data_IF_423817490093
#
_entry.id   IF_423817490093
#
_cell.length_a   1.000
_cell.length_b   1.000
_cell.length_c   1.000
_cell.angle_alpha   90.00
_cell.angle_beta   90.00
_cell.angle_gamma   90.00
#
_symmetry.space_group_name_H-M   'P 1'
#
loop_
_entity.id
_entity.type
_entity.pdbx_description
1 polymer ?
#
# COMPACT_ATOMS: atom_id res chain seq x y z
N UNK A 1 -14.66 -0.58 1.14
CA UNK A 1 -15.23 -0.27 2.46
C UNK A 1 -15.04 1.92 2.43
N UNK A 2 -15.55 2.61 3.05
CA UNK A 2 -15.85 3.84 3.16
C UNK A 2 -14.71 4.18 3.76
N UNK A 3 -13.71 5.72 3.92
CA UNK A 3 -12.98 5.74 5.20
C UNK A 3 -13.79 6.33 5.98
N UNK A 4 -13.56 6.21 7.42
CA UNK A 4 -13.98 7.39 8.77
C UNK A 4 -12.92 8.49 8.85
N UNK A 5 -13.13 9.49 8.80
CA UNK A 5 -12.07 10.85 9.70
C UNK A 5 -13.07 11.13 10.95
N UNK A 6 -12.13 11.17 11.99
CA UNK A 6 -12.43 12.33 12.73
C UNK A 6 -12.34 13.62 12.26
N UNK A 7 -12.93 14.72 12.92
CA UNK A 7 -12.67 16.12 12.62
C UNK A 7 -12.51 16.29 13.77
N UNK A 8 -11.75 17.25 13.90
CA UNK A 8 -11.69 18.50 14.82
C UNK A 8 -11.73 19.94 14.48
N UNK A 9 -12.19 20.85 14.23
CA UNK A 9 -13.02 22.19 14.09
C UNK A 9 -12.15 22.98 15.27
N UNK A 10 -11.23 23.79 15.45
CA UNK A 10 -10.23 24.37 16.08
C UNK A 10 -10.73 25.98 16.28
N UNK A 11 -11.31 26.13 17.28
CA UNK A 11 -11.49 27.60 17.28
C UNK A 11 -11.03 28.90 18.63
N UNK A 12 -10.83 29.76 18.69
CA UNK A 12 -10.69 30.49 19.92
C UNK A 12 -11.12 31.67 20.00
N UNK A 13 -11.30 31.94 21.52
CA UNK A 13 -12.34 32.61 22.30
C UNK A 13 -12.90 33.95 21.64
N UNK A 14 -11.91 34.84 20.87
CA UNK A 14 -12.05 36.13 20.27
C UNK A 14 -11.96 36.19 19.17
N UNK A 15 -11.71 35.12 18.76
CA UNK A 15 -12.08 35.04 16.66
C UNK A 15 -13.68 34.90 16.60
N UNK A 16 -14.42 34.69 15.11
CA UNK A 16 -15.36 34.68 14.69
C UNK A 16 -15.82 33.11 15.16
N UNK A 17 -16.89 33.04 16.01
CA UNK A 17 -17.36 31.74 15.98
C UNK A 17 -18.24 31.27 14.72
N UNK A 18 -19.21 32.59 13.62
CA UNK A 18 -19.50 31.45 12.12
C UNK A 18 -18.56 31.03 11.54
N UNK A 19 -17.28 31.18 11.56
CA UNK A 19 -16.43 30.77 10.77
C UNK A 19 -16.20 28.95 11.32
N UNK A 20 -16.64 28.47 12.04
CA UNK A 20 -16.80 27.06 12.12
C UNK A 20 -17.42 26.43 11.93
N UNK A 21 -18.81 27.70 11.77
CA UNK A 21 -19.97 26.82 10.86
C UNK A 21 -19.89 26.83 9.29
N UNK A 22 -19.30 27.63 8.95
CA UNK A 22 -18.71 27.79 7.48
C UNK A 22 -17.99 26.56 7.06
N UNK A 23 -16.95 26.35 7.79
CA UNK A 23 -15.80 24.86 7.91
C UNK A 23 -16.65 24.29 7.89
N UNK A 24 -17.24 23.36 8.91
CA UNK A 24 -18.10 22.51 9.16
C UNK A 24 -19.19 22.21 7.86
N UNK A 25 -19.77 23.16 7.56
CA UNK A 25 -20.45 22.85 6.22
C UNK A 25 -19.89 22.72 4.94
N UNK A 26 -18.74 22.93 4.69
CA UNK A 26 -17.82 23.05 4.02
C UNK A 26 -17.47 21.38 3.77
N UNK A 27 -16.53 20.72 4.98
CA UNK A 27 -15.86 19.93 4.73
C UNK A 27 -16.86 18.56 5.01
N UNK A 28 -18.19 18.82 5.33
CA UNK A 28 -19.86 18.02 5.22
C UNK A 28 -19.50 17.87 3.98
N UNK A 29 -20.30 18.38 3.18
CA UNK A 29 -20.64 18.67 1.70
C UNK A 29 -19.44 17.92 1.10
N UNK A 30 -17.47 18.22 1.32
CA UNK A 30 -16.44 17.36 0.56
C UNK A 30 -17.05 15.94 1.04
N UNK A 31 -17.59 15.88 2.13
CA UNK A 31 -17.00 14.16 2.59
C UNK A 31 -18.21 13.28 2.47
N UNK A 32 -19.57 14.01 2.27
CA UNK A 32 -20.87 13.79 1.55
C UNK A 32 -20.56 13.12 0.05
N UNK A 33 -19.69 14.39 -0.89
CA UNK A 33 -19.20 13.99 -2.21
C UNK A 33 -18.63 12.54 -2.65
N UNK A 34 -17.58 12.82 -1.43
CA UNK A 34 -16.60 11.63 -1.54
C UNK A 34 -16.33 10.35 -1.07
N UNK A 35 -17.73 10.26 0.16
CA UNK A 35 -18.13 9.08 0.67
C UNK A 35 -17.27 8.72 1.78
N UNK A 36 -16.94 9.74 2.38
CA UNK A 36 -16.03 9.66 3.64
C UNK A 36 -16.97 9.80 4.94
N UNK A 37 -16.97 8.94 5.54
CA UNK A 37 -17.85 9.26 7.04
C UNK A 37 -17.30 9.80 7.79
N UNK A 38 -17.94 11.21 7.90
CA UNK A 38 -17.40 12.13 9.46
C UNK A 38 -18.01 11.41 10.74
N UNK A 39 -16.28 11.86 12.30
CA UNK A 39 -16.83 11.58 12.77
C UNK A 39 -16.45 12.86 13.72
N UNK A 40 -17.53 13.89 14.30
CA UNK A 40 -17.18 15.27 14.41
C UNK A 40 -18.17 15.36 15.86
N UNK A 41 -18.02 16.50 16.40
CA UNK A 41 -18.99 16.89 17.67
C UNK A 41 -20.22 17.64 16.91
N UNK A 42 -21.03 17.43 17.89
CA UNK A 42 -22.53 17.88 16.66
C UNK A 42 -22.67 19.63 17.22
N UNK A 43 -22.91 20.38 16.40
CA UNK A 43 -23.45 22.06 16.93
C UNK A 43 -23.52 22.20 18.14
N UNK A 44 -24.64 21.53 18.69
CA UNK A 44 -24.94 21.41 20.80
C UNK A 44 -24.40 20.66 21.40
N UNK A 45 -22.76 20.17 21.18
CA UNK A 45 -21.94 19.21 21.94
C UNK A 45 -21.27 20.63 22.76
N UNK A 46 -21.00 21.29 21.68
CA UNK A 46 -19.89 22.17 22.23
C UNK A 46 -20.46 23.31 21.21
N UNK A 47 -19.83 24.62 21.17
CA UNK A 47 -20.10 26.33 21.15
C UNK A 47 -19.94 25.76 19.55
N UNK A 48 -21.04 25.31 18.75
CA UNK A 48 -21.35 25.15 17.33
C UNK A 48 -20.25 23.94 17.04
N UNK A 49 -20.02 23.11 17.69
CA UNK A 49 -19.09 21.79 17.63
C UNK A 49 -17.93 21.91 16.94
N UNK A 50 -17.40 23.46 17.86
CA UNK A 50 -16.33 23.49 17.76
C UNK A 50 -15.27 22.95 18.91
N UNK A 51 -13.64 22.92 18.73
CA UNK A 51 -13.03 22.73 20.24
C UNK A 51 -12.23 24.43 20.78
N UNK A 52 -12.50 24.26 22.15
CA UNK A 52 -11.47 25.43 22.37
C UNK A 52 -11.69 25.50 23.66
N UNK A 53 -11.86 25.01 24.60
CA UNK A 53 -11.50 24.24 25.89
C UNK A 53 -10.84 23.10 26.06
N UNK A 54 -10.78 22.84 27.38
CA UNK A 54 -10.17 21.31 27.49
C UNK A 54 -11.01 20.83 28.26
N UNK A 55 -12.73 21.02 28.26
CA UNK A 55 -13.93 20.70 29.12
C UNK A 55 -14.43 19.77 27.51
N UNK A 56 -14.32 20.61 26.15
CA UNK A 56 -14.74 20.36 24.99
C UNK A 56 -13.71 19.46 24.04
N UNK A 57 -12.56 19.25 24.57
CA UNK A 57 -11.75 18.38 24.16
C UNK A 57 -11.72 17.20 24.70
N UNK A 58 -12.34 17.66 25.98
CA UNK A 58 -12.82 16.03 26.56
C UNK A 58 -13.87 15.34 25.73
N UNK A 59 -14.67 16.32 25.66
CA UNK A 59 -16.17 16.30 25.06
C UNK A 59 -15.48 14.87 23.46
N UNK A 60 -14.48 15.90 22.69
CA UNK A 60 -14.32 15.39 21.37
C UNK A 60 -13.71 14.03 21.83
N UNK A 61 -13.01 13.87 22.59
CA UNK A 61 -11.88 12.61 22.87
C UNK A 61 -12.73 11.46 22.97
N UNK A 62 -14.20 11.45 23.86
CA UNK A 62 -14.84 10.53 24.26
C UNK A 62 -15.46 10.46 23.09
N UNK A 63 -16.26 10.99 22.25
CA UNK A 63 -16.47 10.47 20.87
C UNK A 63 -15.98 9.91 19.71
N UNK A 64 -14.51 10.34 20.21
CA UNK A 64 -13.06 9.26 19.19
C UNK A 64 -13.14 8.29 19.82
N UNK A 65 -12.75 7.80 20.89
CA UNK A 65 -13.07 6.44 21.80
C UNK A 65 -13.55 5.85 21.36
N UNK A 66 -15.44 6.37 21.24
CA UNK A 66 -16.13 5.67 20.94
C UNK A 66 -16.60 4.48 19.68
N UNK A 67 -16.27 5.59 18.97
CA UNK A 67 -15.39 5.24 17.37
C UNK A 67 -13.75 4.80 16.96
N UNK A 68 -13.12 4.66 18.30
CA UNK A 68 -11.53 4.23 17.90
C UNK A 68 -11.79 3.21 16.93
N UNK A 69 -12.15 2.25 16.74
CA UNK A 69 -12.25 1.07 15.32
C UNK A 69 -12.49 1.15 14.22
N UNK A 70 -13.17 2.40 14.05
CA UNK A 70 -13.45 3.15 12.82
C UNK A 70 -13.14 3.93 11.99
N UNK A 71 -12.36 4.99 13.19
CA UNK A 71 -11.42 6.28 13.21
C UNK A 71 -9.97 5.55 12.24
N UNK A 72 -9.81 5.83 11.05
CA UNK A 72 -8.43 6.03 10.15
C UNK A 72 -7.56 6.82 10.36
N UNK A 73 -8.05 7.72 10.51
CA UNK A 73 -7.44 9.09 10.66
C UNK A 73 -8.20 10.42 11.06
N UNK A 74 -7.60 11.35 11.51
CA UNK A 74 -7.41 12.65 12.34
C UNK A 74 -7.61 13.96 11.57
N UNK A 75 -8.84 14.83 10.57
CA UNK A 75 -8.15 15.81 10.18
C UNK A 75 -8.61 16.88 11.07
N UNK A 76 -7.61 17.84 11.51
CA UNK A 76 -7.69 19.14 12.27
C UNK A 76 -7.73 20.31 11.06
N UNK A 77 -9.02 21.06 11.26
CA UNK A 77 -9.53 22.35 10.57
C UNK A 77 -9.06 23.64 11.13
N UNK A 78 -8.62 24.49 11.07
CA UNK A 78 -8.56 25.60 11.73
C UNK A 78 -8.89 26.63 10.60
N UNK A 79 -10.29 27.51 11.27
CA UNK A 79 -11.10 28.18 10.27
C UNK A 79 -10.29 29.52 10.56
N UNK A 80 -10.04 29.89 12.22
CA UNK A 80 -9.60 30.72 12.18
C UNK A 80 -8.09 30.38 13.06
N UNK A 81 -7.92 31.09 14.13
CA UNK A 81 -6.40 30.74 14.69
C UNK A 81 -6.25 29.14 15.18
N UNK A 82 -7.44 29.11 16.26
CA UNK A 82 -7.95 27.84 17.04
C UNK A 82 -7.13 28.16 17.86
N UNK A 83 -7.69 27.12 19.00
CA UNK A 83 -7.10 27.07 20.43
C UNK A 83 -6.33 25.62 20.16
N UNK A 84 -4.94 25.86 20.06
CA UNK A 84 -3.79 24.88 20.37
C UNK A 84 -3.72 24.09 21.08
N UNK A 85 -3.99 24.33 22.24
CA UNK A 85 -4.32 23.37 23.82
C UNK A 85 -5.19 22.46 23.57
N UNK A 86 -6.54 22.69 23.21
CA UNK A 86 -7.78 21.85 22.93
C UNK A 86 -7.39 21.25 21.82
N UNK A 87 -7.14 21.21 21.06
CA UNK A 87 -7.19 20.66 19.76
C UNK A 87 -5.65 19.95 19.91
N UNK A 88 -4.64 19.75 20.64
CA UNK A 88 -3.79 18.80 20.85
C UNK A 88 -4.08 18.06 21.88
N UNK A 89 -4.91 18.60 22.95
CA UNK A 89 -5.69 17.62 23.82
C UNK A 89 -6.74 16.94 23.68
N UNK A 90 -7.82 17.06 22.96
CA UNK A 90 -8.73 16.31 21.78
C UNK A 90 -8.39 14.99 21.17
N UNK A 91 -7.00 15.13 20.70
CA UNK A 91 -6.30 14.29 20.12
C UNK A 91 -5.63 12.93 21.27
N UNK A 92 -4.62 13.70 21.93
CA UNK A 92 -4.01 13.11 23.13
C UNK A 92 -5.10 12.19 24.43
N UNK A 93 -5.89 13.24 24.42
CA UNK A 93 -6.76 12.33 25.28
C UNK A 93 -7.97 11.26 24.31
N UNK A 94 -8.04 11.13 23.26
CA UNK A 94 -8.81 10.10 22.51
C UNK A 94 -7.71 8.71 22.76
N UNK A 95 -6.03 8.87 22.61
CA UNK A 95 -5.59 7.79 22.66
C UNK A 95 -5.46 6.85 21.59
N UNK A 96 -6.08 7.62 20.35
CA UNK A 96 -6.08 7.27 18.63
C UNK A 96 -4.40 7.37 18.68
N UNK A 97 -3.77 6.71 18.00
CA UNK A 97 -2.66 6.29 17.51
C UNK A 97 -3.08 6.38 15.89
N UNK A 98 -3.36 7.16 15.39
CA UNK A 98 -3.88 7.17 13.79
C UNK A 98 -3.22 8.74 13.05
N UNK A 99 -2.95 8.71 11.69
CA UNK A 99 -2.84 9.98 11.00
C UNK A 99 -3.10 11.19 10.94
N UNK A 100 -2.63 12.30 11.49
CA UNK A 100 -3.08 13.78 11.76
C UNK A 100 -3.23 14.46 10.47
N UNK A 101 -3.87 14.91 9.88
CA UNK A 101 -3.54 16.24 9.21
C UNK A 101 -4.00 17.31 10.01
N UNK A 102 -3.58 18.55 9.62
CA UNK A 102 -3.53 19.80 9.72
C UNK A 102 -3.83 21.18 8.98
N UNK A 103 -5.01 21.13 8.40
CA UNK A 103 -5.28 22.29 7.65
C UNK A 103 -5.52 23.43 8.58
N UNK A 104 -5.29 24.54 7.67
CA UNK A 104 -5.62 26.07 7.97
C UNK A 104 -5.94 26.65 6.62
N UNK A 105 -7.08 27.77 6.93
CA UNK A 105 -8.17 28.44 6.10
C UNK A 105 -7.28 29.83 5.63
N UNK A 106 -7.41 30.24 4.72
CA UNK A 106 -6.26 31.05 4.00
C UNK A 106 -7.03 32.17 4.70
N UNK A 107 -7.11 33.85 5.50
CA UNK A 107 -7.53 34.85 4.86
C UNK A 107 -8.08 35.48 4.07
N UNK A 108 -9.04 36.02 3.65
CA UNK A 108 -9.33 36.87 2.67
C UNK A 108 -9.66 38.38 2.84
N UNK A 109 -8.26 38.66 2.04
CA UNK A 109 -7.51 40.15 2.04
C UNK A 109 -8.52 41.34 1.99
N UNK A 110 -9.70 41.25 1.60
CA UNK A 110 -11.04 41.81 1.57
C UNK A 110 -11.97 41.73 2.68
N UNK A 111 -11.43 40.85 3.46
CA UNK A 111 -11.97 40.70 4.87
C UNK A 111 -11.10 40.65 6.32
N UNK A 112 -10.58 41.72 6.12
CA UNK A 112 -9.22 41.64 6.93
C UNK A 112 -10.03 42.49 8.38
N UNK A 113 -11.19 42.53 8.86
CA UNK A 113 -11.61 42.89 9.93
C UNK A 113 -11.64 42.14 10.92
N UNK A 114 -12.19 42.47 12.31
CA UNK A 114 -11.91 41.45 13.47
C UNK A 114 -13.36 40.63 13.48
N UNK A 115 -14.01 40.80 12.37
CA UNK A 115 -15.45 40.04 12.54
C UNK A 115 -15.33 39.03 11.34
N UNK A 116 -14.13 39.00 10.83
CA UNK A 116 -13.84 37.59 9.59
C UNK A 116 -12.55 37.52 9.77
N UNK A 117 -11.28 37.82 10.36
CA UNK A 117 -10.41 37.74 10.84
C UNK A 117 -10.03 36.27 11.07
N UNK A 118 -9.51 35.71 10.44
CA UNK A 118 -9.31 34.28 10.51
C UNK A 118 -7.72 33.55 11.19
N UNK A 119 -6.24 34.40 11.00
CA UNK A 119 -5.02 34.52 11.37
C UNK A 119 -4.64 32.63 11.27
N UNK A 120 -5.44 31.57 10.92
CA UNK A 120 -5.22 30.55 10.71
C UNK A 120 -3.78 29.42 10.47
N UNK A 121 -3.03 30.69 9.51
CA UNK A 121 -1.85 30.00 9.69
C UNK A 121 -0.71 30.08 10.81
N UNK A 122 -0.94 31.46 12.07
CA UNK A 122 -0.68 31.22 13.36
C UNK A 122 -0.90 30.01 13.86
N UNK A 123 -2.10 29.64 14.01
CA UNK A 123 -2.89 29.15 14.67
C UNK A 123 -2.26 27.42 14.55
N UNK A 124 -1.99 26.92 13.01
CA UNK A 124 -1.10 25.76 12.60
C UNK A 124 -0.32 25.74 12.85
N UNK A 125 0.75 26.77 13.05
CA UNK A 125 2.28 25.94 13.85
C UNK A 125 1.89 26.47 15.18
N UNK A 126 1.23 26.27 16.04
CA UNK A 126 0.80 26.52 17.34
C UNK A 126 0.26 25.70 17.66
N UNK A 127 -0.52 24.81 17.07
CA UNK A 127 -1.41 23.50 17.19
C UNK A 127 -0.44 22.55 16.92
N UNK A 128 0.59 22.56 15.68
CA UNK A 128 1.37 21.65 15.25
C UNK A 128 3.11 21.91 16.39
N UNK A 129 3.09 22.84 17.32
CA UNK A 129 3.87 23.06 18.19
C UNK A 129 3.84 21.83 19.24
N UNK A 130 2.41 22.26 20.03
CA UNK A 130 1.61 21.19 21.10
C UNK A 130 1.72 19.49 20.50
N UNK A 131 1.13 19.37 19.45
CA UNK A 131 1.44 17.97 19.36
C UNK A 131 2.88 17.57 19.11
N UNK A 132 3.74 17.97 18.41
CA UNK A 132 5.17 18.48 18.29
C UNK A 132 5.70 17.66 20.05
N UNK A 133 4.96 18.46 21.06
CA UNK A 133 5.70 19.00 22.42
C UNK A 133 4.72 17.23 23.36
N UNK A 134 3.57 16.85 22.64
CA UNK A 134 3.17 15.55 23.18
C UNK A 134 3.52 14.54 22.07
N UNK A 135 4.31 14.59 21.21
CA UNK A 135 4.93 13.47 20.65
C UNK A 135 4.00 12.64 19.87
N UNK A 136 2.90 13.53 19.28
CA UNK A 136 2.01 13.51 18.33
C UNK A 136 2.30 13.49 16.89
N UNK A 137 2.41 12.28 16.14
CA UNK A 137 3.06 12.44 14.74
C UNK A 137 1.83 13.40 13.77
N UNK A 138 2.35 14.19 13.11
CA UNK A 138 0.79 14.84 12.04
C UNK A 138 1.70 14.97 10.55
N UNK A 139 0.43 14.85 9.87
CA UNK A 139 0.89 15.43 8.29
C UNK A 139 0.68 16.80 8.00
N UNK A 140 0.99 17.82 6.97
CA UNK A 140 0.85 18.94 6.71
C UNK A 140 0.29 18.94 5.38
N UNK A 141 -0.68 19.96 4.78
CA UNK A 141 -0.71 19.89 3.84
C UNK A 141 0.76 21.15 2.71
N UNK A 142 0.84 20.32 1.25
CA UNK A 142 1.94 20.99 0.91
C UNK A 142 2.05 22.79 0.90
N UNK A 143 1.18 23.47 0.77
CA UNK A 143 0.52 25.15 0.70
C UNK A 143 0.15 24.95 2.49
N UNK A 144 1.04 26.25 3.18
CA UNK A 144 0.63 26.30 4.69
C UNK A 144 -0.76 26.75 4.82
N UNK A 145 -1.43 27.01 4.15
CA UNK A 145 -3.29 27.28 4.35
C UNK A 145 -3.94 26.77 2.73
N UNK A 146 -4.87 26.40 2.71
CA UNK A 146 -5.43 25.89 1.72
C UNK A 146 -6.92 25.74 1.81
N UNK A 147 -7.97 26.67 1.23
CA UNK A 147 -9.19 26.94 1.12
C UNK A 147 -9.52 25.25 0.80
N UNK A 148 -10.68 24.55 1.63
CA UNK A 148 -11.40 23.65 1.51
C UNK A 148 -11.97 23.16 0.22
N UNK A 149 -12.56 24.20 -0.23
CA UNK A 149 -12.81 24.00 -1.60
C UNK A 149 -12.30 23.86 -2.54
N UNK A 150 -10.69 24.07 -2.88
CA UNK A 150 -9.46 24.35 -4.03
C UNK A 150 -9.40 22.76 -3.74
N UNK A 151 -8.95 22.43 -5.28
CA UNK A 151 -8.71 21.34 -5.69
C UNK A 151 -7.74 21.02 -5.18
N UNK A 152 -6.61 21.84 -4.53
CA UNK A 152 -5.30 21.58 -3.91
C UNK A 152 -5.76 20.74 -2.96
N UNK A 153 -6.35 21.31 -2.03
CA UNK A 153 -6.89 20.68 -0.96
C UNK A 153 -7.88 18.82 -1.19
N UNK A 154 -8.42 18.89 -2.07
CA UNK A 154 -8.90 17.74 -2.64
C UNK A 154 -8.09 16.97 -2.78
N UNK A 155 -6.81 17.06 -3.35
CA UNK A 155 -5.52 16.38 -3.57
C UNK A 155 -4.74 15.89 -2.39
N UNK A 156 -4.88 17.07 -1.18
CA UNK A 156 -4.15 16.45 -0.22
C UNK A 156 -5.18 15.84 0.90
N UNK A 157 -6.35 15.57 0.60
CA UNK A 157 -7.21 14.93 1.52
C UNK A 157 -7.12 13.30 0.93
N UNK A 158 -7.11 13.35 -0.45
CA UNK A 158 -7.05 11.82 -1.32
C UNK A 158 -5.78 11.20 -1.02
N UNK A 159 -4.20 12.16 -1.07
CA UNK A 159 -3.46 11.78 -0.49
C UNK A 159 -3.62 11.41 1.28
N UNK A 160 -3.83 12.38 1.80
CA UNK A 160 -4.05 11.88 3.58
C UNK A 160 -4.60 11.00 3.57
N UNK A 161 -5.58 10.27 2.62
CA UNK A 161 -6.35 9.02 2.83
C UNK A 161 -5.65 7.99 2.82
N UNK A 162 -4.80 7.79 1.86
CA UNK A 162 -4.37 6.59 1.26
C UNK A 162 -3.04 6.86 2.19
N UNK A 163 -2.68 7.71 3.01
CA UNK A 163 -1.72 7.59 4.11
C UNK A 163 -2.47 6.57 5.22
N UNK A 164 -3.52 6.97 5.51
CA UNK A 164 -4.09 6.39 6.79
C UNK A 164 -4.30 4.74 6.26
N UNK A 165 -4.71 4.45 4.87
CA UNK A 165 -5.05 3.21 4.50
C UNK A 165 -3.34 2.36 4.37
N UNK A 166 -2.95 3.02 4.24
CA UNK A 166 -0.83 2.05 4.46
C UNK A 166 -0.70 2.20 5.77
N UNK A 167 -1.41 2.72 6.65
CA UNK A 167 -0.91 3.07 8.38
C UNK A 167 -1.41 2.22 8.63
N UNK A 168 -2.64 1.82 8.65
CA UNK A 168 -4.08 1.04 9.28
C UNK A 168 -3.15 -0.37 9.07
N UNK A 169 -3.18 -0.62 7.10
CA UNK A 169 -3.15 -1.78 6.48
C UNK A 169 -1.98 -2.56 7.39
N UNK A 170 -0.79 -1.92 7.47
CA UNK A 170 0.83 -2.26 8.03
C UNK A 170 0.90 -2.68 9.01
N UNK A 171 0.13 -2.19 10.20
CA UNK A 171 0.14 -2.36 11.21
C UNK A 171 -0.80 -3.52 11.73
N UNK A 172 -1.71 -4.43 10.96
CA UNK A 172 -2.55 -5.53 11.06
C UNK A 172 -2.66 -6.41 10.19
N UNK A 173 -1.36 -6.35 9.10
CA UNK A 173 -1.77 -7.36 7.75
C UNK A 173 -0.99 -8.71 8.25
N UNK A 174 -1.95 -9.65 7.76
CA UNK A 174 -1.65 -11.13 7.31
C UNK A 174 -0.93 -11.78 6.52
N UNK A 175 0.13 -11.94 6.29
CA UNK A 175 0.54 -12.74 5.70
C UNK A 175 0.77 -14.18 5.09
N UNK A 176 0.30 -14.99 4.22
CA UNK A 176 0.22 -16.53 3.66
C UNK A 176 1.89 -16.43 3.17
N UNK A 177 2.54 -17.73 3.64
CA UNK A 177 3.76 -18.54 3.24
C UNK A 177 3.26 -19.64 3.16
N UNK A 178 3.34 -19.99 1.77
CA UNK A 178 3.27 -21.26 1.26
C UNK A 178 4.56 -21.73 0.86
N UNK A 179 4.87 -23.14 1.65
CA UNK A 179 6.31 -23.55 1.27
C UNK A 179 7.25 -22.91 1.79
N UNK A 180 8.63 -23.28 1.22
CA UNK A 180 9.58 -22.56 1.30
C UNK A 180 10.47 -22.33 0.52
N UNK A 181 11.06 -20.71 1.00
CA UNK A 181 12.45 -19.97 -0.30
C UNK A 181 13.14 -21.08 -0.45
N UNK A 182 13.31 -21.00 -1.84
CA UNK A 182 14.09 -21.80 -2.54
C UNK A 182 15.67 -21.88 -2.31
N UNK A 183 16.57 -22.56 -1.97
CA UNK A 183 17.77 -23.30 -1.20
C UNK A 183 19.07 -21.99 -1.49
N UNK A 184 18.90 -21.34 -2.90
CA UNK A 184 20.23 -20.66 -3.98
C UNK A 184 19.15 -19.55 -3.20
N UNK A 185 18.20 -18.81 -2.98
CA UNK A 185 17.51 -17.76 -2.49
C UNK A 185 17.75 -17.22 -1.35
N UNK A 186 18.93 -16.96 -0.76
CA UNK A 186 19.09 -16.34 0.87
C UNK A 186 19.05 -14.84 0.81
N UNK A 187 18.94 -14.51 -0.21
CA UNK A 187 18.51 -12.86 -0.17
C UNK A 187 16.79 -12.59 0.36
N UNK A 188 15.82 -13.38 0.04
CA UNK A 188 14.91 -13.14 0.62
C UNK A 188 14.40 -13.52 1.96
N UNK A 189 15.41 -13.96 2.62
CA UNK A 189 14.95 -14.54 4.13
C UNK A 189 14.84 -13.12 4.77
N UNK A 190 13.63 -13.41 5.88
CA UNK A 190 13.11 -11.99 6.68
C UNK A 190 13.11 -12.88 8.13
N UNK A 191 12.98 -11.74 9.13
CA UNK A 191 12.73 -11.94 10.43
C UNK A 191 11.55 -11.55 10.61
N UNK A 192 10.75 -12.98 10.80
CA UNK A 192 8.95 -12.88 11.36
C UNK A 192 9.21 -12.40 12.67
N UNK A 193 10.10 -12.63 13.95
CA UNK A 193 9.97 -11.57 15.10
C UNK A 193 9.72 -10.13 14.68
N UNK A 194 10.86 -9.83 13.89
CA UNK A 194 10.82 -7.90 13.85
C UNK A 194 9.42 -7.71 13.13
N UNK A 195 8.97 -8.21 12.27
CA UNK A 195 7.75 -8.04 11.93
C UNK A 195 6.34 -8.20 12.44
N UNK A 196 6.44 -9.21 13.56
CA UNK A 196 5.67 -9.53 14.66
C UNK A 196 5.20 -8.17 15.56
N UNK A 197 6.48 -7.58 15.53
CA UNK A 197 6.60 -6.41 16.87
C UNK A 197 6.07 -5.25 15.85
N UNK A 198 5.58 -5.29 14.85
CA UNK A 198 5.20 -4.53 14.11
C UNK A 198 4.17 -4.87 14.11
N UNK A 199 2.59 -5.49 14.23
CA UNK A 199 1.52 -6.47 13.91
C UNK A 199 1.47 -7.14 12.55
N UNK A 200 2.81 -6.85 11.74
CA UNK A 200 2.65 -8.30 10.63
C UNK A 200 2.96 -9.31 11.07
N UNK A 201 1.84 -10.18 10.61
CA UNK A 201 1.42 -11.76 11.15
C UNK A 201 2.04 -12.42 9.73
N UNK A 202 2.25 -13.56 9.50
CA UNK A 202 2.99 -14.98 8.87
C UNK A 202 1.99 -16.29 9.39
N UNK A 203 1.50 -16.66 8.31
CA UNK A 203 1.01 -17.81 8.49
C UNK A 203 1.40 -18.76 7.46
N UNK A 204 1.81 -20.09 8.08
CA UNK A 204 2.56 -20.76 6.87
C UNK A 204 1.96 -22.35 6.40
N UNK A 205 1.67 -22.90 5.80
CA UNK A 205 1.07 -23.97 4.90
C UNK A 205 2.36 -24.62 4.48
N UNK A 206 2.68 -25.86 4.26
CA UNK A 206 3.72 -26.78 3.83
C UNK A 206 3.05 -27.23 2.44
N UNK A 207 4.30 -26.91 1.59
CA UNK A 207 4.08 -27.15 0.46
C UNK A 207 3.25 -28.67 0.01
N UNK A 208 3.68 -29.70 0.65
CA UNK A 208 3.32 -31.29 0.75
C UNK A 208 1.97 -30.98 0.66
N UNK A 209 1.19 -29.88 2.12
CA UNK A 209 -0.14 -30.44 2.16
C UNK A 209 -1.05 -29.65 0.84
N UNK A 210 -0.85 -28.89 0.27
CA UNK A 210 -1.00 -27.95 -1.40
C UNK A 210 -1.23 -28.93 -2.03
N UNK A 211 -0.26 -28.92 -2.33
CA UNK A 211 0.01 -30.62 -3.70
C UNK A 211 -0.69 -31.32 -3.32
N UNK A 212 -0.68 -31.95 -2.06
CA UNK A 212 -1.89 -33.65 -1.65
C UNK A 212 -3.08 -32.79 -1.89
N UNK A 213 -3.63 -32.00 -1.28
CA UNK A 213 -5.05 -31.36 -1.55
C UNK A 213 -5.16 -31.09 -3.05
N UNK A 214 -4.24 -30.63 -3.95
CA UNK A 214 -4.64 -30.29 -5.19
C UNK A 214 -4.63 -31.60 -5.62
N UNK A 215 -3.73 -32.53 -5.44
CA UNK A 215 -4.07 -33.82 -6.75
C UNK A 215 -5.78 -34.61 -6.17
N UNK A 216 -6.03 -34.37 -4.86
CA UNK A 216 -7.33 -35.28 -4.45
C UNK A 216 -8.62 -34.27 -4.86
N UNK A 217 -8.10 -32.85 -5.34
CA UNK A 217 -9.62 -32.48 -5.63
C UNK A 217 -9.85 -32.93 -6.62
N UNK A 218 -11.32 -33.30 -7.28
CA UNK A 218 -11.99 -33.77 -8.42
C UNK A 218 -12.07 -32.71 -9.90
N UNK A 219 -12.19 -33.29 -11.02
CA UNK A 219 -11.85 -32.16 -11.76
C UNK A 219 -13.66 -31.19 -11.78
N UNK A 220 -14.37 -32.35 -11.69
CA UNK A 220 -15.82 -31.81 -11.51
C UNK A 220 -16.49 -30.90 -9.89
N UNK A 221 -15.10 -30.90 -8.89
CA UNK A 221 -16.21 -30.30 -8.07
C UNK A 221 -16.25 -28.66 -8.39
N UNK A 222 -16.98 -28.32 -7.46
CA UNK A 222 -17.40 -26.81 -7.66
C UNK A 222 -16.11 -25.87 -7.81
N UNK A 223 -15.37 -26.13 -6.31
CA UNK A 223 -13.99 -24.78 -6.83
C UNK A 223 -12.95 -24.97 -7.61
N UNK A 224 -12.84 -26.58 -8.29
CA UNK A 224 -11.71 -26.33 -9.54
C UNK A 224 -12.89 -26.17 -10.74
N UNK A 225 -14.17 -25.96 -10.95
CA UNK A 225 -14.60 -25.61 -12.17
C UNK A 225 -14.99 -23.97 -12.50
N UNK A 226 -15.25 -23.46 -11.05
CA UNK A 226 -14.90 -22.43 -10.74
C UNK A 226 -13.19 -21.43 -11.43
N UNK A 227 -12.48 -22.03 -10.34
CA UNK A 227 -10.88 -21.92 -10.62
C UNK A 227 -10.88 -21.85 -12.68
N UNK A 228 -11.14 -22.90 -13.29
CA UNK A 228 -10.71 -23.36 -14.34
C UNK A 228 -11.61 -22.23 -15.25
N UNK A 229 -13.34 -21.88 -15.06
CA UNK A 229 -13.45 -20.29 -15.83
C UNK A 229 -12.86 -19.11 -15.26
N UNK A 230 -11.97 -19.06 -14.36
CA UNK A 230 -11.35 -17.74 -13.85
C UNK A 230 -10.20 -17.69 -14.63
N UNK A 231 -9.71 -19.33 -14.88
CA UNK A 231 -8.02 -19.14 -15.63
C UNK A 231 -8.66 -19.07 -16.73
N UNK A 232 -9.38 -19.39 -17.33
CA UNK A 232 -9.59 -19.29 -19.15
C UNK A 232 -10.12 -18.17 -19.18
N UNK A 233 -10.87 -17.17 -18.64
CA UNK A 233 -11.19 -15.58 -19.02
C UNK A 233 -9.71 -14.97 -18.44
N UNK A 234 -8.60 -15.31 -18.01
CA UNK A 234 -8.10 -14.68 -17.80
C UNK A 234 -7.14 -14.01 -18.76
N UNK A 235 -6.73 -14.85 -19.23
CA UNK A 235 -5.60 -15.04 -20.40
C UNK A 235 -6.00 -15.58 -21.40
N UNK A 236 -4.77 -15.32 -22.62
CA UNK A 236 -4.73 -16.25 -23.95
C UNK A 236 -4.45 -17.73 -22.97
N UNK A 237 -5.29 -18.72 -23.09
CA UNK A 237 -4.87 -20.38 -22.57
C UNK A 237 -4.45 -21.13 -24.21
N UNK A 238 -4.10 -20.81 -25.37
CA UNK A 238 -4.20 -21.53 -26.84
C UNK A 238 -2.81 -22.41 -26.24
N UNK A 239 -2.42 -21.80 -26.23
CA UNK A 239 -1.03 -22.74 -25.66
C UNK A 239 -0.89 -23.90 -24.82
N UNK A 240 -1.92 -23.63 -23.67
CA UNK A 240 -2.16 -24.20 -22.50
C UNK A 240 -2.89 -25.72 -22.73
N UNK A 241 -2.54 -27.10 -22.65
CA UNK A 241 -2.80 -27.92 -22.50
C UNK A 241 -4.40 -28.15 -21.69
N UNK A 242 -5.56 -28.57 -22.16
CA UNK A 242 -6.82 -28.65 -21.11
C UNK A 242 -6.30 -29.21 -19.90
N UNK A 243 -5.62 -30.44 -19.84
CA UNK A 243 -5.08 -31.38 -19.02
C UNK A 243 -4.40 -30.36 -17.84
N UNK A 244 -3.62 -29.35 -17.85
CA UNK A 244 -2.27 -28.85 -17.70
C UNK A 244 -3.69 -27.22 -16.64
N UNK A 245 -4.63 -26.88 -17.64
CA UNK A 245 -5.44 -25.63 -17.26
C UNK A 245 -6.49 -26.33 -16.32
N UNK A 246 -6.99 -27.63 -15.81
CA UNK A 246 -7.43 -28.85 -14.88
C UNK A 246 -6.33 -28.60 -13.29
N UNK A 247 -5.23 -28.64 -13.66
CA UNK A 247 -4.22 -29.16 -12.83
C UNK A 247 -3.73 -27.53 -12.19
N UNK A 248 -3.67 -26.57 -12.85
CA UNK A 248 -3.61 -25.06 -12.42
C UNK A 248 -5.00 -24.67 -11.48
N UNK A 249 -6.11 -25.58 -11.58
CA UNK A 249 -7.31 -24.87 -11.32
C UNK A 249 -7.42 -25.80 -9.98
N UNK A 250 -7.08 -27.11 -9.79
CA UNK A 250 -6.75 -27.45 -8.55
C UNK A 250 -5.87 -26.59 -7.47
N UNK A 251 -4.97 -26.53 -8.16
CA UNK A 251 -3.46 -25.55 -7.55
C UNK A 251 -4.57 -24.43 -6.71
N UNK A 252 -5.04 -23.61 -7.70
CA UNK A 252 -5.56 -22.11 -7.14
C UNK A 252 -6.77 -22.27 -6.41
N UNK A 253 -7.28 -23.41 -6.31
CA UNK A 253 -8.98 -23.69 -5.33
C UNK A 253 -8.45 -23.72 -4.32
N UNK A 254 -7.02 -24.52 -4.20
CA UNK A 254 -6.36 -24.60 -2.44
C UNK A 254 -6.13 -23.38 -1.68
N UNK A 255 -5.44 -22.80 -3.15
CA UNK A 255 -4.35 -21.60 -2.35
C UNK A 255 -5.83 -20.50 -2.59
N UNK A 256 -6.36 -20.41 -2.90
CA UNK A 256 -8.08 -19.73 -2.52
C UNK A 256 -8.67 -20.33 -0.93
N UNK A 257 -8.97 -21.21 -0.81
CA UNK A 257 -9.46 -21.69 -0.11
C UNK A 257 -8.58 -21.52 1.73
N UNK A 258 -7.03 -21.49 1.66
CA UNK A 258 -5.95 -21.12 2.44
C UNK A 258 -6.36 -19.64 2.99
N UNK A 259 -6.46 -18.69 1.21
CA UNK A 259 -6.75 -17.56 1.97
C UNK A 259 -7.76 -17.30 2.77
N UNK A 260 -9.17 -17.60 2.21
CA UNK A 260 -10.02 -17.26 2.86
C UNK A 260 -10.02 -17.98 3.73
N UNK A 261 -9.92 -19.02 4.30
CA UNK A 261 -10.09 -19.20 6.17
C UNK A 261 -8.79 -18.34 7.03
N UNK A 262 -8.06 -18.32 6.29
CA UNK A 262 -6.94 -17.55 7.37
C UNK A 262 -7.35 -16.22 7.30
N UNK A 263 -8.55 -15.91 6.29
CA UNK A 263 -8.20 -13.98 6.70
C UNK A 263 -6.99 -13.00 6.10
N UNK A 264 -6.32 -13.75 4.97
CA UNK A 264 -4.80 -13.34 4.61
C UNK A 264 -5.32 -11.94 3.74
N UNK A 265 -4.74 -11.28 3.78
CA UNK A 265 -4.70 -9.72 3.02
C UNK A 265 -3.29 -9.91 1.93
N UNK A 266 -2.03 -11.22 1.84
CA UNK A 266 -1.51 -10.88 0.75
C UNK A 266 -0.98 -12.28 1.00
N UNK A 267 0.28 -13.02 -0.11
CA UNK A 267 0.86 -14.23 0.07
C UNK A 267 2.07 -14.40 -0.41
N UNK A 268 2.93 -15.04 -0.16
CA UNK A 268 4.44 -15.45 -0.61
C UNK A 268 4.51 -17.00 -0.78
N UNK A 269 4.66 -17.30 -2.06
CA UNK A 269 4.44 -18.73 -2.14
C UNK A 269 5.95 -19.31 -3.07
N UNK A 270 6.26 -20.28 -3.12
CA UNK A 270 7.26 -21.21 -3.40
C UNK A 270 6.74 -21.82 -4.67
N UNK A 271 7.66 -20.91 -5.46
CA UNK A 271 7.27 -21.20 -7.34
C UNK A 271 7.82 -22.28 -7.80
N UNK A 272 8.86 -22.67 -7.63
CA UNK A 272 10.04 -23.73 -8.01
C UNK A 272 11.07 -24.15 -6.83
N UNK A 273 11.64 -25.39 -6.78
CA UNK A 273 11.86 -26.46 -8.26
C UNK A 273 10.37 -27.23 -8.01
N UNK A 274 9.61 -27.66 -6.71
CA UNK A 274 9.54 -28.67 -5.85
C UNK A 274 7.55 -28.99 -7.01
N UNK A 275 7.46 -27.93 -6.86
CA UNK A 275 5.95 -28.01 -7.67
C UNK A 275 6.21 -28.16 -9.39
N UNK A 276 7.03 -27.84 -10.23
CA UNK A 276 7.40 -28.69 -10.73
C UNK A 276 7.88 -29.96 -11.03
N UNK A 277 7.94 -30.59 -9.96
CA UNK A 277 8.91 -31.80 -9.70
C UNK A 277 8.14 -32.28 -9.58
N UNK A 278 7.14 -32.29 -8.56
CA UNK A 278 5.83 -32.75 -7.75
C UNK A 278 4.65 -32.82 -8.05
N UNK A 279 4.27 -31.98 -8.62
CA UNK A 279 2.92 -31.31 -9.06
C UNK A 279 2.90 -31.10 -10.76
N UNK A 280 3.85 -30.95 -12.05
CA UNK A 280 3.85 -31.03 -13.20
C UNK A 280 3.34 -29.19 -13.68
N UNK A 281 3.21 -28.25 -12.91
CA UNK A 281 3.06 -26.87 -13.45
C UNK A 281 3.54 -25.90 -12.49
N UNK A 282 3.40 -24.54 -12.94
CA UNK A 282 3.97 -23.56 -12.33
C UNK A 282 2.67 -22.60 -11.58
N UNK A 283 2.22 -21.99 -10.67
CA UNK A 283 1.62 -21.23 -9.91
C UNK A 283 1.28 -20.12 -10.46
N UNK A 284 2.33 -18.95 -10.96
CA UNK A 284 2.42 -17.72 -11.78
C UNK A 284 0.74 -17.19 -12.17
N UNK A 285 0.37 -18.21 -12.60
CA UNK A 285 -1.31 -17.79 -13.14
C UNK A 285 -1.81 -17.39 -12.06
N UNK A 286 -1.95 -18.42 -10.76
CA UNK A 286 -2.95 -17.89 -10.01
C UNK A 286 -2.52 -16.48 -8.81
N UNK A 287 -1.17 -16.47 -8.88
CA UNK A 287 -0.71 -15.57 -8.35
C UNK A 287 -0.65 -14.48 -8.44
N UNK A 288 -0.91 -13.94 -10.10
CA UNK A 288 -1.44 -13.01 -10.97
C UNK A 288 -3.03 -12.95 -10.37
N UNK A 289 -3.30 -13.62 -10.51
CA UNK A 289 -5.11 -13.22 -10.65
C UNK A 289 -4.93 -12.71 -8.70
N UNK A 290 -4.37 -13.64 -8.17
CA UNK A 290 -4.67 -13.00 -6.88
C UNK A 290 -3.89 -11.09 -6.90
N UNK A 291 -3.46 -10.58 -7.20
CA UNK A 291 -2.89 -9.97 -7.33
C UNK A 291 -3.46 -8.56 -7.95
N UNK A 292 -4.05 -9.48 -9.20
CA UNK A 292 -5.10 -8.50 -9.88
C UNK A 292 -5.84 -8.28 -9.22
N UNK A 293 -6.90 -9.12 -8.13
CA UNK A 293 -7.55 -8.85 -7.17
C UNK A 293 -7.41 -8.28 -6.06
N UNK A 294 -6.29 -7.71 -6.02
CA UNK A 294 -5.85 -6.51 -4.92
C UNK A 294 -5.22 -7.73 -3.85
N UNK A 295 -4.98 -8.73 -3.83
CA UNK A 295 -4.12 -9.44 -2.76
C UNK A 295 -2.85 -10.25 -3.34
N UNK A 296 -2.10 -9.46 -3.39
CA UNK A 296 -0.52 -9.28 -3.35
C UNK A 296 -0.25 -10.60 -3.40
N UNK A 297 0.59 -11.37 -4.30
CA UNK A 297 1.19 -12.79 -3.65
C UNK A 297 2.84 -12.30 -4.58
N UNK A 298 3.70 -12.58 -3.89
CA UNK A 298 5.20 -12.77 -4.25
C UNK A 298 5.37 -14.50 -4.85
N UNK A 299 6.71 -14.47 -5.48
CA UNK A 299 7.36 -15.67 -5.51
C UNK A 299 8.47 -15.58 -4.60
N UNK A 300 8.68 -17.11 -4.56
CA UNK A 300 10.10 -17.57 -3.71
C UNK A 300 9.77 -17.68 -2.52
N UNK A 301 8.40 -17.33 -1.80
CA UNK A 301 8.62 -17.23 -0.45
C UNK A 301 8.81 -15.56 0.06
N UNK A 302 8.73 -14.65 -0.71
CA UNK A 302 9.35 -13.49 -0.64
C UNK A 302 8.33 -12.34 0.25
N UNK A 303 8.26 -12.67 1.59
CA UNK A 303 7.52 -12.24 2.40
C UNK A 303 7.41 -10.35 2.63
N UNK A 304 8.58 -9.79 2.64
CA UNK A 304 9.23 -8.85 2.32
C UNK A 304 8.93 -8.01 1.03
N UNK A 305 9.19 -8.87 0.19
CA UNK A 305 8.49 -8.51 -1.43
C UNK A 305 7.22 -8.38 -1.42
N UNK A 306 6.64 -9.72 -0.37
CA UNK A 306 4.50 -9.40 -0.42
C UNK A 306 4.14 -8.18 0.57
N UNK A 307 5.23 -7.94 1.87
CA UNK A 307 4.80 -6.76 2.29
C UNK A 307 4.95 -5.69 1.94
N UNK A 308 5.71 -5.57 1.17
CA UNK A 308 5.84 -3.85 -0.35
C UNK A 308 4.92 -4.28 -1.14
N UNK A 309 4.33 -5.10 -1.84
CA UNK A 309 3.47 -4.72 -2.48
C UNK A 309 2.45 -4.69 -1.94
N UNK A 310 1.82 -5.13 -0.60
CA UNK A 310 0.58 -4.45 -0.28
C UNK A 310 1.03 -3.21 0.47
N UNK A 311 1.69 -2.89 0.48
CA UNK A 311 1.83 -1.24 1.02
C UNK A 311 2.02 -0.37 -0.12
N UNK A 312 2.48 -0.44 -1.18
CA UNK A 312 2.21 0.54 -2.66
C UNK A 312 0.58 0.25 -3.18
N UNK A 313 -0.15 -1.43 -3.38
CA UNK A 313 -1.52 -1.29 -3.54
C UNK A 313 -2.01 -0.59 -2.66
N UNK A 314 -1.97 -0.30 -1.44
CA UNK A 314 -3.07 0.59 -0.15
C UNK A 314 -2.22 2.32 -0.83
N UNK A 315 -1.22 2.25 -0.99
CA UNK A 315 -0.85 4.39 -1.36
C UNK A 315 -1.36 4.35 -2.51
N UNK A 316 -1.54 3.46 -3.70
CA UNK A 316 -2.17 3.59 -5.13
C UNK A 316 -3.62 3.12 -5.37
N UNK A 317 -3.84 2.10 -4.49
CA UNK A 317 -5.30 1.85 -4.89
C UNK A 317 -5.45 0.87 -6.03
N UNK A 318 -4.44 0.28 -6.20
CA UNK A 318 -3.97 -0.73 -7.83
C UNK A 318 -2.91 -1.71 -7.46
N UNK A 319 -3.10 -2.63 -8.63
CA UNK A 319 -1.86 -3.78 -8.04
C UNK A 319 -0.77 -3.54 -8.05
N UNK A 320 0.01 -3.89 -7.68
CA UNK A 320 1.39 -4.16 -7.59
C UNK A 320 2.28 -5.56 -7.90
N UNK A 321 3.77 -5.37 -8.44
CA UNK A 321 4.10 -6.69 -9.11
C UNK A 321 5.71 -6.61 -8.07
N UNK A 322 6.20 -7.68 -7.99
CA UNK A 322 7.59 -8.20 -7.49
C UNK A 322 8.64 -8.40 -8.83
N UNK A 323 9.52 -8.04 -8.97
CA UNK A 323 10.42 -7.71 -9.70
C UNK A 323 12.14 -7.78 -9.96
N UNK A 324 12.51 -8.07 -10.73
CA UNK A 324 13.98 -8.27 -9.92
C UNK A 324 14.54 -6.98 -10.97
N UNK A 325 15.59 -6.40 -10.00
CA UNK A 325 16.89 -5.16 -10.51
C UNK A 325 17.31 -6.07 -11.56
N UNK A 326 16.97 -6.39 -12.60
CA UNK A 326 17.96 -7.53 -14.00
C UNK A 326 19.15 -6.69 -14.17
N UNK A 327 19.38 -5.97 -15.38
CA UNK A 327 20.13 -5.33 -15.89
C UNK A 327 19.88 -4.03 -16.77
N UNK A 328 21.10 -2.96 -16.52
CA UNK A 328 20.83 -1.83 -17.69
C UNK A 328 20.24 -2.21 -18.74
N UNK A 329 19.40 -1.25 -19.28
CA UNK A 329 19.46 -1.37 -20.87
C UNK A 329 20.05 -1.06 -21.79
N UNK A 330 20.55 -1.84 -22.33
CA UNK A 330 21.85 -1.28 -23.54
C UNK A 330 22.89 -0.68 -22.92
N UNK A 331 23.00 0.67 -23.43
CA UNK A 331 24.33 1.30 -22.34
C UNK A 331 23.92 2.64 -21.47
N UNK A 332 22.53 2.30 -21.67
CA UNK A 332 21.23 3.68 -20.62
C UNK A 332 22.22 3.60 -19.56
N UNK A 333 22.22 4.40 -18.81
CA UNK A 333 22.72 4.61 -17.81
C UNK A 333 21.70 4.71 -16.43
N UNK A 334 20.39 5.53 -16.85
CA UNK A 334 19.42 5.62 -16.20
C UNK A 334 18.31 4.76 -16.31
N UNK A 335 18.39 4.09 -17.78
CA UNK A 335 17.41 2.84 -17.43
C UNK A 335 17.31 1.20 -16.92
N UNK A 336 16.98 0.70 -17.09
CA UNK A 336 17.06 -0.95 -16.54
C UNK A 336 15.89 -1.90 -17.09
N UNK A 337 16.18 -3.10 -17.19
CA UNK A 337 15.19 -4.22 -17.82
C UNK A 337 14.61 -4.78 -15.72
N UNK A 338 13.52 -4.46 -15.99
CA UNK A 338 12.51 -5.21 -14.97
C UNK A 338 12.11 -6.55 -15.04
N UNK A 339 11.91 -7.23 -14.62
CA UNK A 339 12.11 -8.75 -15.23
C UNK A 339 11.41 -9.77 -14.08
N UNK A 340 10.52 -10.61 -14.14
CA UNK A 340 10.26 -11.88 -13.26
C UNK A 340 9.80 -13.10 -14.51
N UNK A 341 9.60 -14.20 -13.96
CA UNK A 341 9.26 -15.53 -14.40
C UNK A 341 8.17 -15.77 -15.08
N UNK A 342 7.08 -14.37 -14.53
CA UNK A 342 5.64 -14.28 -15.13
C UNK A 342 4.29 -14.86 -14.21
N UNK A 343 4.46 -13.58 -12.88
CA UNK A 343 3.38 -13.61 -12.16
C UNK A 343 2.79 -12.50 -11.95
N UNK A 344 3.27 -11.47 -12.70
CA UNK A 344 2.24 -10.12 -12.72
C UNK A 344 1.03 -10.27 -12.77
N UNK A 345 -0.16 -9.24 -12.00
CA UNK A 345 -1.21 -8.87 -12.26
C UNK A 345 -1.17 -8.54 -14.11
N UNK A 346 -2.67 -9.07 -14.16
CA UNK A 346 -3.21 -8.93 -15.70
C UNK A 346 -2.93 -7.48 -16.17
N UNK A 347 -3.33 -6.53 -14.68
CA UNK A 347 -3.37 -5.06 -15.80
C UNK A 347 -1.93 -4.34 -16.21
N UNK A 348 -0.96 -5.05 -16.14
CA UNK A 348 0.72 -4.51 -16.27
C UNK A 348 0.58 -5.21 -17.63
N UNK A 349 -0.06 -6.44 -17.81
CA UNK A 349 -0.08 -7.54 -19.17
C UNK A 349 -1.32 -7.31 -20.42
N UNK A 350 -1.29 -5.92 -20.72
CA UNK A 350 -2.61 -6.07 -21.90
C UNK A 350 -2.26 -7.15 -22.76
N UNK A 351 -1.38 -7.44 -22.96
CA UNK A 351 -1.70 -9.05 -24.09
C UNK A 351 -1.33 -9.94 -23.35
N UNK A 352 -1.32 -10.05 -22.23
CA UNK A 352 -1.17 -11.29 -21.47
C UNK A 352 -1.26 -12.90 -22.37
N UNK A 353 -0.35 -13.70 -22.11
CA UNK A 353 -0.36 -15.20 -22.34
C UNK A 353 0.03 -15.90 -21.46
N UNK A 354 -0.52 -17.07 -21.11
CA UNK A 354 -0.76 -18.04 -19.52
C UNK A 354 0.07 -18.96 -20.93
N UNK A 355 1.16 -19.78 -20.55
CA UNK A 355 2.39 -20.00 -21.14
C UNK A 355 3.30 -21.36 -20.29
N UNK A 356 4.84 -20.55 -20.74
CA UNK A 356 5.76 -21.83 -19.95
C UNK A 356 6.63 -20.78 -19.85
N UNK A 357 7.55 -21.32 -18.70
CA UNK A 357 8.37 -20.72 -18.44
C UNK A 357 10.04 -21.46 -18.63
N UNK A 358 10.55 -20.85 -19.88
CA UNK A 358 11.47 -21.14 -20.70
C UNK A 358 12.69 -21.95 -19.62
N UNK A 359 13.38 -20.61 -18.40
CA UNK A 359 14.43 -21.34 -17.81
C UNK A 359 14.02 -22.41 -17.15
N UNK A 360 12.82 -22.60 -16.29
CA UNK A 360 12.40 -23.52 -15.74
C UNK A 360 12.06 -25.18 -16.60
N UNK A 361 11.77 -24.73 -17.65
CA UNK A 361 11.78 -25.84 -18.73
C UNK A 361 12.83 -26.70 -19.46
N UNK A 362 13.87 -25.74 -19.62
CA UNK A 362 15.60 -26.36 -19.50
C UNK A 362 15.88 -27.22 -18.84
N UNK A 363 15.40 -26.97 -17.60
CA UNK A 363 15.45 -28.18 -16.39
C UNK A 363 14.68 -29.04 -16.26
N UNK A 364 13.76 -29.20 -16.20
CA UNK A 364 12.79 -29.75 -15.51
C UNK A 364 11.56 -30.38 -16.55
N UNK A 365 11.98 -29.61 -17.96
CA UNK A 365 11.43 -30.06 -18.92
C UNK A 365 9.83 -28.93 -19.39
N UNK A 366 9.84 -28.62 -20.59
CA UNK A 366 8.32 -27.57 -20.97
C UNK A 366 7.20 -27.75 -20.59
N UNK A 367 7.41 -29.05 -20.58
CA UNK A 367 5.65 -29.83 -19.94
C UNK A 367 4.80 -29.61 -18.37
N UNK A 368 6.03 -29.82 -17.93
CA UNK A 368 5.94 -28.94 -16.05
C UNK A 368 6.15 -27.41 -16.39
N UNK A 369 6.35 -26.84 -16.82
CA UNK A 369 6.23 -25.47 -17.10
C UNK A 369 5.13 -24.47 -16.95
N UNK A 370 4.14 -25.22 -17.27
CA UNK A 370 2.38 -24.30 -17.69
C UNK A 370 2.38 -23.79 -16.79
N UNK A 371 1.21 -22.74 -16.68
CA UNK A 371 0.85 -21.77 -15.85
C UNK A 371 1.60 -20.45 -15.52
N UNK A 372 2.69 -19.89 -16.22
CA UNK A 372 3.43 -18.62 -16.23
C UNK A 372 2.77 -17.91 -16.89
N UNK A 373 3.21 -16.62 -17.06
CA UNK A 373 2.59 -16.08 -17.66
C UNK A 373 3.92 -14.88 -18.23
N UNK A 374 2.91 -14.68 -19.65
CA UNK A 374 4.31 -14.00 -20.45
C UNK A 374 3.39 -12.39 -21.25
N UNK A 375 4.27 -11.52 -21.20
CA UNK A 375 3.62 -10.10 -21.57
C UNK A 375 4.52 -9.46 -21.15
N UNK A 376 4.08 -7.79 -21.27
CA UNK A 376 4.96 -6.59 -21.75
C UNK A 376 4.28 -5.84 -20.81
N UNK A 377 4.66 -4.49 -20.00
CA UNK A 377 3.91 -3.59 -19.55
C UNK A 377 4.24 -2.21 -20.62
N UNK A 378 3.30 -1.38 -20.63
CA UNK A 378 3.50 -0.52 -21.45
C UNK A 378 3.94 0.26 -20.70
N UNK A 379 4.32 1.91 -21.23
CA UNK A 379 4.44 2.97 -20.78
C UNK A 379 3.67 3.69 -19.73
N UNK A 380 4.06 3.86 -18.59
CA UNK A 380 3.40 4.29 -17.55
C UNK A 380 4.49 4.74 -16.30
N UNK A 381 3.57 5.93 -15.60
CA UNK A 381 4.28 6.35 -14.35
C UNK A 381 4.59 4.75 -13.49
N UNK A 382 6.05 4.87 -13.00
CA UNK A 382 6.56 4.11 -11.85
C UNK A 382 6.72 4.82 -10.59
N UNK A 383 6.32 4.25 -9.29
CA UNK A 383 6.56 3.91 -8.01
C UNK A 383 7.43 2.29 -8.25
N UNK A 384 8.69 2.43 -7.16
CA UNK A 384 9.67 1.34 -7.26
C UNK A 384 10.18 1.28 -5.29
N UNK A 385 10.38 0.41 -4.95
CA UNK A 385 10.79 0.03 -3.93
C UNK A 385 10.69 -0.98 -3.01
N UNK A 386 11.30 -0.65 -1.45
CA UNK A 386 11.41 -2.11 -0.89
C UNK A 386 11.52 -2.38 0.62
N UNK A 387 10.72 -2.62 1.38
CA UNK A 387 10.80 -2.95 2.59
C UNK A 387 11.15 -4.34 2.63
N UNK A 388 12.44 -4.54 3.81
CA UNK A 388 13.26 -5.73 4.14
C UNK A 388 13.60 -5.26 5.95
N UNK A 389 13.39 -6.30 6.47
CA UNK A 389 14.36 -6.87 8.13
C UNK A 389 15.33 -6.57 7.78
N UNK A 390 16.07 -5.75 8.60
CA UNK A 390 17.32 -6.06 8.96
C UNK A 390 17.87 -6.53 10.27
N UNK A 391 18.29 -7.50 10.69
CA UNK A 391 18.49 -8.24 11.71
C UNK A 391 19.71 -7.77 12.29
N UNK A 392 20.98 -7.54 11.56
CA UNK A 392 21.87 -6.53 12.53
C UNK A 392 20.92 -5.22 13.44
N UNK A 393 20.22 -4.26 12.89
CA UNK A 393 20.08 -3.51 13.29
C UNK A 393 18.80 -3.79 14.49
N UNK A 394 18.08 -4.73 14.41
CA UNK A 394 16.47 -5.11 14.34
C UNK A 394 15.96 -4.46 14.45
N UNK A 395 14.97 -3.83 13.36
CA UNK A 395 14.33 -3.27 12.41
C UNK A 395 14.22 -3.43 11.03
N UNK A 396 12.90 -2.90 10.88
CA UNK A 396 12.24 -2.72 9.38
C UNK A 396 13.23 -1.55 8.64
N UNK A 397 13.15 -1.47 7.66
CA UNK A 397 13.75 -1.04 6.79
C UNK A 397 13.34 -0.78 5.30
N UNK A 398 13.14 0.11 4.88
CA UNK A 398 12.76 0.47 3.47
C UNK A 398 13.56 1.60 2.30
N UNK A 399 13.40 1.29 0.97
CA UNK A 399 13.74 2.65 0.53
C UNK A 399 12.15 2.49 -0.79
N UNK A 400 11.84 3.82 -1.23
CA UNK A 400 11.01 4.30 -2.27
C UNK A 400 11.69 5.02 -3.03
N UNK A 401 11.14 5.06 -4.50
CA UNK A 401 11.71 6.37 -5.43
C UNK A 401 10.59 6.02 -6.60
N UNK A 402 10.69 7.13 -7.67
CA UNK A 402 9.53 7.02 -8.78
C UNK A 402 10.91 7.26 -10.49
N UNK A 403 9.89 7.04 -11.26
CA UNK A 403 10.62 6.56 -12.21
C UNK A 403 9.70 6.34 -13.43
N UNK A 404 9.64 6.13 -14.48
CA UNK A 404 8.44 5.64 -15.60
C UNK A 404 9.16 4.42 -16.09
N UNK A 405 8.02 3.99 -16.72
CA UNK A 405 8.20 2.28 -17.64
C UNK A 405 8.11 3.17 -19.09
N UNK A 406 8.69 2.39 -19.72
CA UNK A 406 8.79 2.99 -20.82
C UNK A 406 8.21 1.70 -22.35
N UNK A 407 8.28 2.39 -23.74
CA UNK A 407 7.95 1.42 -24.65
C UNK A 407 9.44 0.70 -25.26
N UNK A 408 10.25 1.35 -25.05
CA UNK A 408 11.45 0.58 -25.41
C UNK A 408 12.23 -0.51 -25.94
N UNK A 409 12.16 -1.01 -27.08
CA UNK A 409 12.05 -2.37 -27.42
C UNK A 409 12.73 -3.43 -26.14
N UNK A 410 11.89 -4.70 -26.31
CA UNK A 410 12.70 -5.88 -24.90
C UNK A 410 12.11 -7.15 -25.68
N UNK A 411 13.04 -8.04 -26.40
CA UNK A 411 12.98 -9.31 -26.64
C UNK A 411 13.08 -10.40 -25.53
N UNK A 412 12.23 -10.66 -25.50
CA UNK A 412 12.85 -11.28 -23.92
C UNK A 412 11.12 -12.28 -23.55
N UNK A 413 11.53 -13.53 -23.23
CA UNK A 413 10.41 -14.66 -22.29
C UNK A 413 9.59 -13.32 -20.89
N UNK A 414 8.92 -14.00 -20.90
CA UNK A 414 7.99 -13.52 -19.21
C UNK A 414 7.82 -12.30 -19.13
N UNK A 415 7.32 -11.81 -17.88
CA UNK A 415 7.01 -10.49 -17.35
C UNK A 415 7.89 -9.93 -17.37
N UNK A 416 7.68 -8.70 -18.28
CA UNK A 416 9.20 -7.74 -18.39
C UNK A 416 8.91 -6.18 -18.55
N UNK A 417 9.51 -5.31 -18.36
CA UNK A 417 9.42 -3.84 -18.75
C UNK A 417 10.82 -2.99 -18.61
N UNK A 418 10.30 -2.33 -19.32
CA UNK A 418 11.61 -1.11 -19.23
C UNK A 418 11.54 0.12 -18.11
N UNK A 419 12.28 0.01 -17.65
CA UNK A 419 11.81 1.43 -16.36
C UNK A 419 13.08 2.68 -16.54
N UNK A 420 13.15 3.82 -16.31
CA UNK A 420 13.76 4.65 -16.22
C UNK A 420 14.05 5.11 -14.89
N UNK A 421 14.78 5.27 -14.31
CA UNK A 421 14.84 5.53 -13.26
C UNK A 421 16.21 6.75 -13.16
N UNK A 422 15.67 7.98 -12.47
CA UNK A 422 16.45 8.89 -12.29
C UNK A 422 17.94 8.28 -11.37
N UNK A 423 19.02 8.63 -11.47
CA UNK A 423 19.91 8.46 -10.79
C UNK A 423 20.63 6.72 -10.59
N UNK A 424 20.09 5.81 -11.52
CA UNK A 424 19.97 4.35 -10.78
C UNK A 424 21.12 4.02 -10.67
N UNK A 425 22.52 4.70 -11.72
CA UNK A 425 23.55 4.06 -10.94
C UNK A 425 23.96 3.91 -9.15
N UNK A 426 23.59 5.24 -8.90
CA UNK A 426 23.59 6.01 -7.38
C UNK A 426 22.65 4.98 -6.73
N UNK A 427 21.32 4.74 -7.44
CA UNK A 427 20.81 3.57 -6.54
C UNK A 427 21.16 2.49 -6.30
N UNK A 428 21.69 1.48 -7.50
CA UNK A 428 22.27 0.21 -7.35
C UNK A 428 23.02 0.15 -6.19
N UNK A 429 24.31 1.14 -5.79
CA UNK A 429 25.37 0.98 -5.12
C UNK A 429 24.59 1.22 -3.77
N UNK A 430 23.98 2.23 -3.53
CA UNK A 430 23.00 2.08 -2.49
C UNK A 430 22.30 0.98 -2.02
N UNK A 431 22.02 -0.02 -2.65
CA UNK A 431 20.92 -0.92 -2.81
C UNK A 431 21.71 -1.98 -2.31
N UNK A 432 22.98 -2.25 -3.16
CA UNK A 432 23.78 -3.14 -2.58
C UNK A 432 24.61 -3.03 -1.63
N UNK A 433 25.18 -1.93 -0.92
CA UNK A 433 26.36 -1.56 0.25
C UNK A 433 25.02 -1.28 1.33
N UNK A 434 23.86 -1.37 1.04
CA UNK A 434 22.58 -1.70 2.40
C UNK A 434 21.79 -2.96 2.40
N UNK A 435 22.45 -3.94 1.36
CA UNK A 435 22.27 -5.04 1.78
C UNK A 435 20.91 -5.42 1.56
N UNK A 436 20.11 -4.55 0.45
CA UNK A 436 18.98 -4.97 0.14
C UNK A 436 19.00 -5.97 -0.73
N UNK A 437 17.72 -6.94 -0.74
CA UNK A 437 17.66 -8.02 -1.87
C UNK A 437 17.22 -7.07 -3.87
N UNK A 438 17.69 -8.02 -4.57
CA UNK A 438 17.78 -8.30 -5.84
C UNK A 438 16.53 -7.70 -6.37
N UNK A 439 15.21 -8.41 -5.34
CA UNK A 439 13.66 -7.68 -5.56
C UNK A 439 13.44 -6.39 -5.31
N UNK A 440 12.62 -5.94 -6.13
CA UNK A 440 11.99 -5.05 -5.89
C UNK A 440 10.68 -5.08 -6.32
N UNK A 441 9.92 -3.74 -5.69
CA UNK A 441 8.26 -3.95 -6.26
C UNK A 441 8.11 -2.77 -7.13
N UNK A 442 7.30 -2.98 -8.29
CA UNK A 442 6.76 -1.74 -8.67
C UNK A 442 4.99 -1.74 -9.04
N UNK A 443 4.98 -0.38 -8.91
CA UNK A 443 3.22 -0.58 -9.12
C UNK A 443 3.42 1.08 -10.21
N UNK A 444 2.31 1.08 -11.37
CA UNK A 444 2.25 1.97 -11.92
C UNK A 444 1.56 3.39 -11.44
N UNK A 445 1.88 4.40 -10.87
CA UNK A 445 2.03 5.33 -10.10
C UNK A 445 2.89 6.02 -9.91
N UNK A 446 2.61 7.32 -9.00
CA UNK A 446 3.69 8.08 -8.46
C UNK A 446 3.10 8.35 -7.11
N UNK A 447 3.63 7.54 -5.93
CA UNK A 447 2.71 7.67 -4.93
C UNK A 447 4.09 7.69 -3.46
N UNK A 448 5.49 7.77 -3.92
CA UNK A 448 6.64 7.36 -2.99
C UNK A 448 6.33 8.46 -1.84
N UNK A 449 5.92 9.31 -2.16
CA UNK A 449 5.53 10.47 -1.01
C UNK A 449 4.65 9.96 -0.19
N UNK A 450 3.48 9.01 -0.39
CA UNK A 450 2.68 8.94 0.66
C UNK A 450 3.15 7.41 1.29
N UNK A 451 4.18 6.77 0.77
CA UNK A 451 4.76 5.26 1.19
C UNK A 451 6.08 5.65 2.22
N UNK A 452 6.73 7.11 1.62
CA UNK A 452 7.56 7.72 2.63
C UNK A 452 6.61 7.94 3.88
N UNK A 453 5.85 9.15 3.68
CA UNK A 453 5.34 9.95 4.58
C UNK A 453 4.81 8.68 5.94
N UNK A 454 4.05 7.14 5.33
CA UNK A 454 3.59 6.09 6.15
C UNK A 454 4.80 5.40 7.03
N UNK A 455 5.71 5.13 6.07
CA UNK A 455 6.57 4.56 6.43
C UNK A 455 7.66 4.90 7.75
N UNK A 456 7.83 5.95 7.40
CA UNK A 456 8.80 6.97 8.41
C UNK A 456 8.27 7.56 9.08
N UNK A 457 7.43 8.53 9.20
CA UNK A 457 6.53 9.32 10.02
C UNK A 457 5.55 8.11 10.92
N UNK A 458 5.16 7.64 10.35
CA UNK A 458 3.90 6.92 11.28
C UNK A 458 4.51 5.68 11.63
N UNK A 459 4.60 4.82 11.00
CA UNK A 459 5.20 3.58 10.74
C UNK A 459 6.39 3.67 12.34
N UNK A 460 7.48 4.17 11.57
CA UNK A 460 8.64 4.56 12.35
C UNK A 460 9.62 4.16 11.88
N UNK A 461 9.70 3.30 10.74
CA UNK A 461 10.46 2.13 9.90
C UNK A 461 11.32 3.35 9.55
N UNK A 462 12.87 2.41 9.47
CA UNK A 462 13.66 3.28 8.92
C UNK A 462 13.93 3.57 7.35
N UNK A 463 13.82 4.68 7.13
CA UNK A 463 14.12 4.85 5.68
C UNK A 463 15.17 5.88 5.02
N UNK A 464 15.56 4.94 4.04
CA UNK A 464 16.67 5.34 3.59
C UNK A 464 16.21 6.68 2.85
N UNK A 465 16.68 7.55 2.77
CA UNK A 465 16.46 8.99 1.99
C UNK A 465 16.95 8.55 0.82
N UNK A 466 16.43 7.89 -0.41
CA UNK A 466 17.02 7.97 -1.55
C UNK A 466 15.79 9.63 -2.28
N UNK A 467 16.68 10.66 -2.04
CA UNK A 467 15.74 11.47 -2.93
C UNK A 467 16.43 12.05 -4.23
N UNK A 468 16.42 10.91 -4.90
CA UNK A 468 17.36 11.51 -6.09
C UNK A 468 16.17 12.02 -7.33
#
# INVERSE_FOLDING_TARGET
MSTTLGIIIGNRDFFPDHLITEARNEVLSIFKNKKINPILLGDNDTKLGGVETFLEAQKCANLFKAHQEEIEGILVILPNFGDEKGVADAIRLSGLDVPVLVQATPDDLDKMQPSNRRDAYCGKISVCNNLYQYGIKFSLTQSHVLSLSSSDFDQELNRFISVCKVVKGMRRVRIGAVGARPQAFNTVRYSEKILERHGISVTTMDLSEVLGRAKELKDDSKPVKESLAKITGYGDTTSTPSEKLLQLSRLDAVLNEFVEKNKLDATAIQCWTSIQENYGCNVCTSMSMMSENMLPSACEVDVTGTLTMYAMQLASNSPSALVDWNNNYEEDEEKCVLFHCGNWAKSFLPDLKISTAPILGSVFGEEKTHGALDGRTPASPLTYGRISTDDNLGKIKCYFGEGDLTDDPLNTFGTRAVAKVPNLQELMRYVCNNGYEHHVVMNASKTSDILYESCFNYLGWELSLIHI
#
